data_IF_103967629021
#
_entry.id   IF_103967629021
#
_cell.length_a   1.000
_cell.length_b   1.000
_cell.length_c   1.000
_cell.angle_alpha   90.00
_cell.angle_beta   90.00
_cell.angle_gamma   90.00
#
_symmetry.space_group_name_H-M   'P 1'
#
loop_
_entity.id
_entity.type
_entity.pdbx_description
1 polymer ?
#
# COMPACT_ATOMS: atom_id res chain seq x y z
N UNK A 1 -13.07 3.77 8.18
CA UNK A 1 -13.12 3.99 6.62
C UNK A 1 -12.01 4.64 6.36
N UNK A 2 -11.20 4.44 5.09
CA UNK A 2 -9.93 4.96 4.84
C UNK A 2 -10.02 6.28 3.64
N UNK A 3 -9.65 7.41 3.59
CA UNK A 3 -9.69 7.96 2.53
C UNK A 3 -8.30 8.20 1.81
N UNK A 4 -8.37 8.59 0.91
CA UNK A 4 -7.46 8.38 -0.34
C UNK A 4 -7.34 9.32 -1.48
N UNK A 5 -6.44 10.65 -1.24
CA UNK A 5 -5.84 11.46 -1.95
C UNK A 5 -4.84 11.98 -2.61
N UNK A 6 -4.29 12.64 -3.63
CA UNK A 6 -3.24 13.13 -3.93
C UNK A 6 -2.95 13.96 -3.59
N UNK A 7 -1.61 14.95 -3.79
CA UNK A 7 -0.78 15.66 -3.93
C UNK A 7 -1.90 16.75 -4.69
N UNK A 8 -1.78 17.98 -4.66
CA UNK A 8 -2.15 18.96 -5.86
C UNK A 8 -1.87 19.04 -7.21
N UNK A 9 -2.59 19.02 -8.23
CA UNK A 9 -2.16 19.10 -9.75
C UNK A 9 -0.97 17.26 -9.65
N UNK A 10 -1.62 16.79 -9.55
CA UNK A 10 -1.51 14.92 -9.50
C UNK A 10 -0.65 15.11 -11.10
N UNK A 11 0.38 14.12 -11.50
CA UNK A 11 0.45 13.62 -12.74
C UNK A 11 -0.48 12.53 -13.38
N UNK A 12 -0.26 12.18 -14.38
CA UNK A 12 -1.43 10.67 -14.36
C UNK A 12 -0.34 9.41 -13.75
N UNK A 13 0.39 9.16 -13.49
CA UNK A 13 1.03 8.34 -12.85
C UNK A 13 0.64 8.28 -11.58
N UNK A 14 0.57 9.43 -10.75
CA UNK A 14 0.18 9.47 -9.47
C UNK A 14 -1.43 9.11 -9.73
N UNK A 15 -1.88 9.70 -10.71
CA UNK A 15 -3.76 9.24 -10.44
C UNK A 15 -3.86 7.47 -10.59
N UNK A 16 -2.92 7.26 -11.08
CA UNK A 16 -3.23 5.48 -11.94
C UNK A 16 -2.60 4.93 -10.28
N UNK A 17 -1.53 5.20 -9.88
CA UNK A 17 -1.53 5.22 -8.49
C UNK A 17 -2.16 4.90 -7.37
N UNK A 18 -3.27 6.07 -7.14
CA UNK A 18 -4.14 6.47 -6.18
C UNK A 18 -5.58 5.64 -6.57
N UNK A 19 -5.64 5.48 -7.52
CA UNK A 19 -6.84 4.54 -8.33
C UNK A 19 -6.85 3.35 -7.80
N UNK A 20 -5.30 2.55 -7.86
CA UNK A 20 -4.86 0.73 -7.59
C UNK A 20 -4.98 0.96 -6.17
N UNK A 21 -4.40 1.64 -5.58
CA UNK A 21 -4.41 1.77 -4.15
C UNK A 21 -5.92 1.45 -3.02
N UNK A 22 -6.42 3.06 -3.99
CA UNK A 22 -8.13 2.82 -3.62
C UNK A 22 -8.86 1.48 -3.51
N UNK A 23 -8.63 1.01 -4.94
CA UNK A 23 -9.33 -0.32 -4.94
C UNK A 23 -8.96 -1.60 -4.27
N UNK A 24 -7.57 -1.51 -3.98
CA UNK A 24 -6.82 -2.25 -3.08
C UNK A 24 -6.97 -2.62 -1.64
N UNK A 25 -6.91 -0.85 -1.19
CA UNK A 25 -7.37 -0.91 0.21
C UNK A 25 -8.95 -0.89 0.53
N UNK A 26 -10.04 -1.02 -0.39
CA UNK A 26 -11.26 -0.44 -0.46
C UNK A 26 -11.55 0.84 -0.04
N UNK A 27 -11.21 1.73 -0.41
CA UNK A 27 -10.94 2.82 0.47
C UNK A 27 -11.59 3.93 -0.68
N UNK A 28 -12.09 5.36 0.11
CA UNK A 28 -12.78 6.12 -0.74
C UNK A 28 -11.85 6.32 -1.24
N UNK A 29 -12.15 7.01 -2.89
CA UNK A 29 -10.77 7.93 -3.66
C UNK A 29 -11.46 9.20 -3.80
N UNK A 30 -10.74 10.46 -3.58
CA UNK A 30 -11.36 11.78 -4.25
C UNK A 30 -10.25 12.48 -4.51
N UNK A 31 -10.64 13.51 -5.63
CA UNK A 31 -9.56 13.80 -6.06
C UNK A 31 -9.14 15.02 -5.85
N UNK A 32 -7.82 15.48 -5.19
CA UNK A 32 -7.57 16.61 -4.24
C UNK A 32 -7.76 18.18 -4.85
N UNK A 33 -7.50 18.37 -6.47
CA UNK A 33 -8.19 19.53 -6.81
C UNK A 33 -7.42 21.11 -6.09
N UNK A 34 -8.38 21.78 -5.77
CA UNK A 34 -8.17 22.98 -5.28
C UNK A 34 -8.14 23.16 -3.25
N UNK A 35 -8.25 22.04 -3.11
CA UNK A 35 -8.87 21.88 -1.46
C UNK A 35 -7.73 21.64 -0.55
N UNK A 36 -7.95 22.72 0.44
CA UNK A 36 -6.37 22.52 1.40
C UNK A 36 -6.42 21.50 1.86
N UNK A 37 -5.63 21.14 2.79
CA UNK A 37 -5.19 19.80 4.02
C UNK A 37 -6.50 19.30 4.90
N UNK A 38 -6.88 20.99 5.57
CA UNK A 38 -8.37 20.86 6.39
C UNK A 38 -9.60 19.92 5.91
N UNK A 39 -10.05 20.44 4.49
CA UNK A 39 -10.87 20.26 3.62
C UNK A 39 -10.96 19.02 3.18
N UNK A 40 -9.93 18.62 3.00
CA UNK A 40 -9.25 17.07 2.44
C UNK A 40 -9.73 15.94 4.09
N UNK A 41 -9.07 16.92 5.08
CA UNK A 41 -9.67 16.07 6.11
C UNK A 41 -10.78 15.84 7.07
N UNK A 42 -11.22 16.90 6.71
CA UNK A 42 -13.01 16.69 7.24
C UNK A 42 -13.72 16.02 6.07
N UNK A 43 -13.74 15.78 5.17
CA UNK A 43 -14.27 14.70 4.20
C UNK A 43 -13.80 13.40 4.62
N UNK A 44 -12.82 13.10 5.60
CA UNK A 44 -12.56 11.71 5.74
C UNK A 44 -12.90 11.37 6.52
N UNK A 45 -14.56 11.94 7.60
CA UNK A 45 -14.98 11.48 8.59
C UNK A 45 -14.95 10.91 9.28
N UNK A 46 -13.52 11.59 9.79
CA UNK A 46 -12.68 10.88 11.63
C UNK A 46 -12.16 9.66 11.20
N UNK A 47 -11.61 9.27 10.06
CA UNK A 47 -10.76 7.91 9.52
C UNK A 47 -9.26 8.64 8.84
N UNK A 48 -8.64 7.33 8.39
CA UNK A 48 -7.19 7.62 7.95
C UNK A 48 -7.01 8.13 6.40
N UNK A 49 -6.54 9.40 7.03
CA UNK A 49 -5.95 9.84 5.49
C UNK A 49 -4.93 9.35 5.16
N UNK A 50 -5.05 8.54 3.67
CA UNK A 50 -3.74 8.44 3.05
C UNK A 50 -3.72 9.59 1.77
N UNK A 51 -1.77 10.20 1.82
CA UNK A 51 -1.86 11.32 0.80
C UNK A 51 -0.89 10.40 -0.20
N UNK A 52 -0.96 10.48 -1.34
CA UNK A 52 0.10 10.17 -2.02
C UNK A 52 0.93 11.85 -3.10
N UNK A 53 1.76 11.58 -2.37
CA UNK A 53 2.84 12.50 -2.43
C UNK A 53 3.35 12.22 -4.62
N UNK A 54 4.03 13.78 -4.51
CA UNK A 54 4.74 13.24 -5.80
C UNK A 54 5.71 14.25 -6.26
N UNK A 55 7.28 13.61 -6.63
CA UNK A 55 8.27 14.32 -7.31
C UNK A 55 8.38 14.07 -8.45
N UNK A 56 9.10 15.73 -8.98
CA UNK A 56 9.13 15.43 -10.63
C UNK A 56 8.00 14.13 -11.51
N UNK A 57 6.95 14.67 -11.16
CA UNK A 57 6.15 14.03 -12.11
C UNK A 57 5.62 12.34 -11.69
N UNK A 58 6.76 11.84 -10.67
CA UNK A 58 6.40 10.31 -10.42
C UNK A 58 5.80 10.15 -8.83
N UNK A 59 4.95 9.65 -8.86
CA UNK A 59 4.56 8.88 -6.72
C UNK A 59 6.18 9.17 -6.41
N UNK A 60 6.08 9.89 -5.02
CA UNK A 60 7.24 9.33 -4.65
C UNK A 60 6.83 9.46 -2.82
N UNK A 61 5.67 9.74 -2.75
CA UNK A 61 5.20 9.16 -0.91
C UNK A 61 4.11 9.05 -0.91
N UNK A 62 3.99 8.11 0.25
CA UNK A 62 2.69 7.49 0.63
C UNK A 62 2.54 8.19 2.45
N UNK A 63 1.89 9.18 2.54
CA UNK A 63 1.90 10.21 3.57
C UNK A 63 0.36 9.54 4.60
N UNK A 64 0.28 8.98 5.72
CA UNK A 64 -0.97 8.33 6.39
C UNK A 64 -0.79 9.39 7.51
N UNK A 65 -1.89 9.71 7.39
CA UNK A 65 -2.67 10.62 8.46
C UNK A 65 -3.48 10.69 9.65
N UNK A 66 -3.99 10.55 11.04
CA UNK A 66 -4.85 10.11 11.67
C UNK A 66 -6.07 11.72 11.71
N UNK A 67 -7.14 10.73 11.93
CA UNK A 67 -8.65 12.04 12.17
C UNK A 67 -8.06 13.82 12.13
N UNK A 68 -6.77 13.83 13.22
CA UNK A 68 -6.89 14.90 13.88
C UNK A 68 -5.44 15.79 12.55
N UNK A 69 -5.32 14.99 11.44
CA UNK A 69 -4.41 15.66 10.25
C UNK A 69 -3.03 15.18 11.18
N UNK A 70 -2.50 14.72 12.22
CA UNK A 70 -1.16 14.20 12.80
C UNK A 70 -0.65 13.40 11.39
N UNK A 71 0.76 13.53 10.94
CA UNK A 71 1.02 12.37 9.91
C UNK A 71 1.78 11.51 11.05
N UNK A 72 1.39 9.65 10.86
CA UNK A 72 2.11 8.63 11.37
C UNK A 72 3.24 8.49 10.76
N UNK A 73 2.92 8.33 9.61
CA UNK A 73 3.88 7.93 8.89
C UNK A 73 3.85 8.13 7.50
N UNK A 74 5.30 8.71 6.85
CA UNK A 74 5.04 8.89 5.80
C UNK A 74 6.48 7.54 4.67
N UNK A 75 6.05 7.08 3.97
CA UNK A 75 6.68 6.11 3.11
C UNK A 75 7.69 6.64 1.96
N UNK A 76 8.77 6.87 1.64
CA UNK A 76 8.81 7.71 0.35
C UNK A 76 9.15 6.39 -0.25
N UNK A 77 9.08 6.49 -1.90
CA UNK A 77 8.90 5.67 -2.86
C UNK A 77 9.53 5.65 -3.99
N UNK A 78 9.28 4.42 -5.09
CA UNK A 78 9.52 4.74 -6.21
C UNK A 78 8.30 3.16 -6.90
N UNK A 79 7.65 3.76 -7.80
CA UNK A 79 6.62 2.48 -8.06
C UNK A 79 6.90 1.65 -9.10
N UNK A 80 6.37 0.30 -9.64
CA UNK A 80 6.77 -0.78 -10.45
C UNK A 80 5.29 -1.47 -10.63
N UNK A 81 5.00 -1.67 -12.05
CA UNK A 81 3.75 -2.51 -12.48
C UNK A 81 4.39 -3.72 -12.97
N UNK A 82 4.80 -4.73 -12.62
CA UNK A 82 5.64 -5.99 -13.33
C UNK A 82 4.20 -6.44 -13.75
N UNK A 83 3.43 -7.04 -13.59
CA UNK A 83 2.16 -7.69 -14.28
C UNK A 83 0.92 -6.89 -13.97
N UNK A 84 0.53 -6.82 -15.31
CA UNK A 84 -1.61 -6.35 -15.61
C UNK A 84 -2.19 -7.18 -14.56
N UNK A 85 -3.33 -6.89 -14.43
CA UNK A 85 -4.61 -7.63 -13.62
C UNK A 85 -5.45 -6.89 -13.81
N UNK A 86 -6.57 -7.92 -14.66
CA UNK A 86 -8.10 -6.68 -14.24
C UNK A 86 -8.48 -6.27 -12.85
N UNK A 87 -9.35 -5.01 -12.87
CA UNK A 87 -9.61 -4.01 -12.01
C UNK A 87 -10.22 -4.68 -11.37
N UNK A 88 -11.62 -5.82 -11.59
CA UNK A 88 -11.93 -6.73 -10.72
C UNK A 88 -11.47 -7.26 -9.75
N UNK A 89 -10.04 -7.80 -10.50
CA UNK A 89 -9.36 -8.50 -9.33
C UNK A 89 -8.16 -7.88 -8.10
N UNK A 90 -8.43 -6.51 -8.56
CA UNK A 90 -7.89 -5.51 -7.38
C UNK A 90 -8.81 -5.51 -6.71
N UNK A 91 -10.17 -5.58 -6.81
CA UNK A 91 -10.97 -4.82 -6.22
C UNK A 91 -11.90 -6.17 -5.27
N UNK A 92 -12.16 -7.22 -5.63
CA UNK A 92 -12.47 -8.18 -4.83
C UNK A 92 -11.65 -9.39 -4.07
N UNK A 93 -12.69 -10.00 -3.02
CA UNK A 93 -11.56 -11.15 -2.34
C UNK A 93 -11.03 -10.36 -1.17
N UNK A 94 -10.91 -11.26 -0.04
CA UNK A 94 -10.21 -11.17 0.98
C UNK A 94 -8.88 -10.76 1.44
N UNK A 95 -8.69 -9.89 1.86
CA UNK A 95 -7.72 -8.94 2.26
C UNK A 95 -6.75 -9.90 2.95
N UNK A 96 -5.76 -10.18 2.71
CA UNK A 96 -4.26 -10.62 3.51
C UNK A 96 -3.03 -9.27 3.58
N UNK A 97 -2.71 -8.99 4.53
CA UNK A 97 -1.47 -8.03 4.77
C UNK A 97 -0.47 -8.70 5.69
N UNK A 98 0.83 -9.14 5.19
CA UNK A 98 1.50 -10.14 5.84
C UNK A 98 2.79 -9.29 5.88
N UNK A 99 3.90 -9.35 6.64
CA UNK A 99 4.97 -8.86 7.12
C UNK A 99 6.00 -9.87 8.41
N UNK A 100 7.03 -9.11 8.39
CA UNK A 100 8.11 -9.73 9.38
C UNK A 100 7.80 -8.88 10.56
N UNK A 101 7.73 -9.57 12.31
CA UNK A 101 7.59 -8.58 13.32
C UNK A 101 9.30 -7.61 13.38
N UNK A 102 10.38 -8.19 12.28
CA UNK A 102 11.64 -7.76 12.08
C UNK A 102 11.33 -6.04 11.21
N UNK A 103 10.39 -6.20 10.13
CA UNK A 103 10.10 -5.31 9.51
C UNK A 103 9.31 -3.58 10.22
N UNK A 104 10.16 -2.83 10.64
CA UNK A 104 9.70 -1.67 11.26
C UNK A 104 8.77 -0.74 10.47
N UNK A 105 8.63 -1.23 8.92
CA UNK A 105 7.52 -0.88 8.18
C UNK A 105 6.16 -1.27 8.10
N UNK A 106 6.41 -3.03 8.22
CA UNK A 106 5.60 -3.90 8.42
C UNK A 106 4.70 -3.40 9.82
N UNK A 107 5.60 -3.14 11.51
CA UNK A 107 4.72 -3.51 12.66
C UNK A 107 3.86 -1.69 12.48
N UNK A 108 4.67 -0.48 12.17
CA UNK A 108 3.59 0.80 11.76
C UNK A 108 2.44 0.47 11.39
N UNK A 109 2.71 -0.20 9.31
CA UNK A 109 1.19 -0.11 8.56
C UNK A 109 0.81 -1.26 9.63
N UNK A 110 1.03 -2.37 10.36
CA UNK A 110 0.04 -3.50 10.72
C UNK A 110 -0.67 -2.73 12.09
N UNK A 111 -0.41 -1.71 13.17
CA UNK A 111 -0.96 -1.09 13.88
C UNK A 111 -1.86 -0.42 13.80
N UNK A 112 -1.23 0.84 12.76
CA UNK A 112 -2.38 1.85 12.17
C UNK A 112 -3.41 1.43 11.25
N UNK A 113 -3.14 0.42 10.15
CA UNK A 113 -3.92 0.23 9.27
C UNK A 113 -4.85 -0.86 9.58
N UNK A 114 -4.22 -1.74 10.54
CA UNK A 114 -4.96 -2.82 10.74
C UNK A 114 -5.58 -3.59 12.50
N UNK A 115 -4.50 -2.32 13.02
CA UNK A 115 -5.13 -2.98 14.59
C UNK A 115 -4.59 -3.91 15.01
N UNK A 116 -3.10 -4.29 14.55
CA UNK A 116 -2.46 -5.32 14.03
C UNK A 116 -2.69 -6.91 14.16
N UNK A 117 -3.93 -6.63 13.39
CA UNK A 117 -4.68 -7.77 12.97
C UNK A 117 -3.69 -8.59 11.92
N UNK A 118 -2.59 -7.94 10.94
CA UNK A 118 -1.59 -8.59 10.32
C UNK A 118 -1.23 -10.21 10.39
N UNK A 119 -1.31 -10.60 9.49
CA UNK A 119 -0.93 -11.84 9.65
C UNK A 119 1.17 -11.97 9.73
N UNK A 120 1.71 -12.50 10.59
CA UNK A 120 3.08 -12.28 10.90
C UNK A 120 3.77 -13.37 10.18
N UNK A 121 4.86 -13.40 9.45
CA UNK A 121 5.21 -14.75 9.14
C UNK A 121 6.83 -14.82 10.00
N UNK A 122 6.72 -16.30 10.65
CA UNK A 122 8.15 -16.48 10.97
C UNK A 122 9.54 -16.56 9.91
N UNK A 123 10.09 -15.61 10.10
CA UNK A 123 11.63 -16.04 9.37
C UNK A 123 11.71 -15.18 8.02
N UNK A 124 12.92 -15.00 7.83
CA UNK A 124 13.42 -13.95 6.10
C UNK A 124 12.60 -14.44 4.93
N UNK A 125 12.00 -14.91 5.27
CA UNK A 125 10.95 -15.59 3.70
C UNK A 125 9.22 -15.61 4.09
N UNK A 126 8.57 -13.99 3.57
CA UNK A 126 7.60 -13.29 3.51
C UNK A 126 6.91 -14.64 2.15
N UNK A 127 8.19 -14.68 1.26
CA UNK A 127 7.59 -15.50 0.37
C UNK A 127 7.06 -17.22 0.34
N UNK A 128 7.18 -17.77 1.77
CA UNK A 128 6.62 -18.82 1.89
C UNK A 128 5.00 -19.31 2.16
N UNK A 129 4.37 -17.87 2.28
CA UNK A 129 2.82 -17.72 2.28
C UNK A 129 2.63 -18.54 0.70
N UNK A 130 2.34 -19.79 0.73
CA UNK A 130 1.60 -20.82 0.06
C UNK A 130 -0.04 -19.91 0.09
N UNK A 131 -0.25 -19.04 -1.11
CA UNK A 131 -1.93 -18.76 -1.86
C UNK A 131 -1.14 -19.86 -2.80
N UNK A 132 -1.86 -20.57 -2.45
CA UNK A 132 -2.30 -22.03 -3.38
C UNK A 132 -3.24 -20.93 -4.60
N UNK A 133 -2.86 -20.62 -5.84
CA UNK A 133 -3.48 -20.39 -6.48
C UNK A 133 -4.95 -21.32 -6.72
N UNK A 134 -5.79 -20.64 -6.66
CA UNK A 134 -7.26 -20.79 -7.02
C UNK A 134 -6.55 -21.32 -8.72
N UNK A 135 -6.65 -22.48 -8.92
CA UNK A 135 -6.08 -22.30 -10.30
C UNK A 135 -7.21 -21.82 -11.47
N UNK A 136 -6.96 -20.72 -12.11
CA UNK A 136 -7.62 -20.24 -13.06
C UNK A 136 -8.32 -21.26 -14.24
N UNK A 137 -7.83 -22.19 -14.13
CA UNK A 137 -8.31 -22.82 -14.80
C UNK A 137 -9.57 -24.15 -13.95
N UNK A 138 -10.03 -23.30 -13.22
CA UNK A 138 -11.46 -23.99 -12.51
C UNK A 138 -12.25 -23.16 -12.24
N UNK A 139 -11.96 -21.87 -12.52
CA UNK A 139 -12.88 -20.81 -12.42
C UNK A 139 -13.52 -20.41 -13.43
N UNK A 140 -13.43 -20.81 -14.89
CA UNK A 140 -14.41 -20.34 -15.99
C UNK A 140 -14.93 -22.00 -15.86
N UNK A 141 -16.65 -21.70 -15.07
CA UNK A 141 -17.64 -22.10 -14.99
C UNK A 141 -18.45 -21.74 -16.25
N UNK A 142 -18.65 -22.33 -17.06
CA UNK A 142 -19.24 -22.21 -18.05
C UNK A 142 -19.86 -21.12 -18.53
N UNK A 143 -18.86 -20.54 -19.33
CA UNK A 143 -19.37 -18.90 -18.98
C UNK A 143 -20.11 -17.66 -18.52
N UNK A 144 -20.64 -18.30 -17.37
CA UNK A 144 -20.91 -17.31 -16.24
C UNK A 144 -20.54 -16.47 -15.49
N UNK A 145 -20.80 -15.18 -15.49
CA UNK A 145 -20.41 -13.99 -14.89
C UNK A 145 -20.64 -14.19 -13.42
N UNK A 146 -19.72 -14.40 -12.71
CA UNK A 146 -19.36 -14.46 -11.28
C UNK A 146 -20.11 -13.40 -10.61
N UNK A 147 -21.06 -13.13 -9.79
CA UNK A 147 -21.64 -11.99 -8.41
C UNK A 147 -20.64 -11.10 -7.73
N UNK A 148 -20.40 -10.47 -7.44
CA UNK A 148 -19.39 -9.94 -6.82
C UNK A 148 -19.47 -10.06 -5.30
N UNK A 149 -20.27 -11.34 -4.55
CA UNK A 149 -20.10 -12.19 -3.54
C UNK A 149 -19.73 -13.57 -3.94
N UNK A 150 -19.70 -13.81 -4.98
CA UNK A 150 -18.61 -14.99 -5.75
C UNK A 150 -17.06 -14.56 -6.05
N UNK A 151 -17.26 -13.50 -6.44
CA UNK A 151 -16.50 -12.43 -6.57
C UNK A 151 -15.00 -13.04 -4.82
N UNK A 152 -15.94 -12.37 -4.05
CA UNK A 152 -15.26 -11.77 -2.31
C UNK A 152 -14.80 -13.27 -2.17
N UNK A 153 -15.26 -14.36 -2.42
CA UNK A 153 -15.30 -15.94 -1.52
C UNK A 153 -14.20 -16.21 -2.65
N UNK A 154 -14.00 -15.96 -3.70
CA UNK A 154 -12.88 -16.79 -4.74
C UNK A 154 -11.74 -16.04 -4.84
N UNK A 155 -11.16 -14.67 -4.87
CA UNK A 155 -9.89 -14.16 -4.86
C UNK A 155 -9.06 -13.71 -3.75
N UNK A 156 -8.48 -13.33 -3.60
CA UNK A 156 -7.12 -13.05 -2.48
C UNK A 156 -6.20 -12.16 -3.05
N UNK A 157 -6.47 -10.64 -2.20
CA UNK A 157 -5.81 -9.64 -2.47
C UNK A 157 -4.69 -9.81 -1.32
N UNK A 158 -3.40 -9.27 -1.65
CA UNK A 158 -2.47 -9.41 -0.79
C UNK A 158 -1.65 -8.53 -1.13
N UNK A 159 -0.96 -7.89 0.27
CA UNK A 159 0.24 -6.77 0.97
C UNK A 159 0.78 -7.20 1.42
N UNK A 160 2.15 -7.50 0.69
CA UNK A 160 3.18 -8.04 1.45
C UNK A 160 4.06 -7.15 1.28
N UNK A 161 4.78 -6.64 3.23
CA UNK A 161 5.88 -5.87 3.65
C UNK A 161 7.30 -6.31 3.77
N UNK A 162 7.46 -5.78 3.06
CA UNK A 162 9.55 -5.84 3.44
C UNK A 162 10.05 -4.56 3.86
N UNK A 163 11.40 -4.40 4.00
CA UNK A 163 11.87 -3.12 4.77
C UNK A 163 12.53 -2.53 3.66
N UNK A 164 12.70 -3.09 2.49
CA UNK A 164 12.40 -2.34 1.26
C UNK A 164 11.57 -2.21 -0.22
N UNK A 165 10.62 -3.07 0.13
CA UNK A 165 9.20 -2.70 -0.90
C UNK A 165 8.18 -2.99 -0.08
N UNK A 166 6.89 -2.55 -0.56
CA UNK A 166 5.69 -3.19 -0.80
C UNK A 166 4.98 -4.25 -2.16
N UNK A 167 4.68 -5.34 -1.91
CA UNK A 167 4.70 -5.81 -3.29
C UNK A 167 2.81 -6.49 -2.69
N UNK A 168 2.42 -5.69 -4.05
CA UNK A 168 0.55 -5.66 -3.97
C UNK A 168 0.18 -7.21 -4.97
N UNK A 169 -0.13 -7.93 -4.64
CA UNK A 169 -1.00 -8.78 -5.37
C UNK A 169 -2.31 -9.33 -5.54
N UNK A 170 -2.71 -9.84 -6.60
CA UNK A 170 -4.06 -10.59 -6.49
C UNK A 170 -3.67 -11.82 -7.28
N UNK A 171 -4.61 -12.61 -6.53
CA UNK A 171 -4.63 -14.35 -7.26
C UNK A 171 -3.19 -14.68 -7.13
N UNK A 172 -1.99 -14.38 -6.53
CA UNK A 172 -0.59 -15.29 -6.66
C UNK A 172 0.25 -13.81 -7.69
N UNK A 173 -0.84 -13.30 -8.36
CA UNK A 173 0.32 -12.08 -9.12
C UNK A 173 0.37 -10.22 -8.89
N UNK A 174 2.14 -10.63 -8.70
CA UNK A 174 2.28 -9.00 -8.03
C UNK A 174 1.94 -8.15 -9.45
N UNK A 175 0.49 -7.06 -9.38
CA UNK A 175 0.28 -6.26 -9.74
C UNK A 175 1.13 -4.52 -10.02
N UNK A 176 1.86 -4.72 -8.81
CA UNK A 176 2.36 -3.42 -8.10
C UNK A 176 2.73 -3.33 -7.11
N UNK A 177 4.11 -2.72 -7.17
CA UNK A 177 5.55 -3.07 -6.11
C UNK A 177 5.98 -1.54 -5.94
N UNK A 178 6.09 -1.21 -4.94
CA UNK A 178 6.44 0.01 -4.18
C UNK A 178 7.76 -0.51 -3.51
N UNK A 179 8.79 0.20 -4.15
CA UNK A 179 9.97 0.47 -3.56
C UNK A 179 10.44 1.21 -2.15
N UNK A 180 10.64 0.56 -1.23
CA UNK A 180 10.77 1.85 -0.24
C UNK A 180 12.05 2.48 -0.73
N UNK A 181 12.33 3.50 -0.09
CA UNK A 181 13.89 4.34 -0.23
C UNK A 181 14.17 5.03 0.87
N UNK A 182 13.24 5.40 1.80
CA UNK A 182 12.88 5.89 3.61
C UNK A 182 11.69 6.16 4.08
N UNK A 183 11.76 6.15 5.47
CA UNK A 183 10.54 6.36 5.83
C UNK A 183 10.82 6.95 6.91
N UNK A 184 9.52 7.59 7.26
CA UNK A 184 9.63 8.72 8.73
C UNK A 184 8.43 8.80 9.34
N UNK A 185 8.61 8.09 10.62
CA UNK A 185 7.44 8.31 11.32
C UNK A 185 7.72 9.34 12.39
N UNK A 186 6.58 10.05 12.68
CA UNK A 186 6.37 10.80 13.83
C UNK A 186 6.04 10.33 15.03
N UNK A 187 6.96 10.10 15.46
CA UNK A 187 6.99 9.94 17.13
C UNK A 187 7.71 11.05 18.13
N UNK A 188 6.95 12.08 18.87
CA UNK A 188 6.81 12.68 19.99
C UNK A 188 7.25 14.21 19.44
N UNK A 189 6.49 15.14 19.78
CA UNK A 189 6.51 16.17 19.40
C UNK A 189 7.86 16.47 20.34
N UNK A 190 9.05 16.76 19.66
CA UNK A 190 10.20 17.96 19.89
C UNK A 190 11.04 18.19 18.33
N UNK A 191 11.14 19.66 17.68
CA UNK A 191 12.02 20.19 17.19
C UNK A 191 13.47 19.85 17.34
N UNK A 192 13.76 18.83 16.75
CA UNK A 192 15.17 18.49 16.10
C UNK A 192 15.83 17.35 15.74
N UNK A 193 16.09 17.07 14.52
CA UNK A 193 17.01 16.04 14.41
C UNK A 193 16.38 14.64 13.70
N UNK A 194 16.62 14.77 12.16
CA UNK A 194 17.40 13.87 11.84
C UNK A 194 17.16 12.54 11.48
N UNK A 195 16.25 12.02 12.20
CA UNK A 195 16.73 9.67 12.21
C UNK A 195 15.61 9.51 10.69
N UNK A 196 16.37 9.92 9.50
CA UNK A 196 16.19 9.20 8.68
C UNK A 196 16.77 7.76 8.87
N UNK A 197 15.54 6.85 8.74
CA UNK A 197 15.99 5.38 8.29
C UNK A 197 16.37 5.07 6.82
N UNK A 198 17.63 5.09 6.50
CA UNK A 198 18.50 5.22 5.26
C UNK A 198 18.49 3.33 4.96
N UNK A 199 17.54 2.99 4.04
CA UNK A 199 17.79 1.72 3.86
C UNK A 199 19.07 0.56 2.95
N UNK A 200 20.12 1.66 2.69
CA UNK A 200 20.92 1.49 1.41
C UNK A 200 22.00 1.50 2.05
N UNK A 201 22.36 0.35 3.30
CA UNK A 201 24.20 -0.35 3.54
C UNK A 201 24.05 -1.44 3.12
N UNK A 202 24.35 -2.00 1.70
CA UNK A 202 24.42 -3.19 1.74
C UNK A 202 24.69 -3.15 -0.08
N UNK A 203 25.98 -2.21 -0.67
CA UNK A 203 26.37 -2.77 -1.76
C UNK A 203 27.98 -2.76 -1.51
N UNK A 204 28.85 -3.15 -0.97
CA UNK A 204 30.30 -2.69 -0.88
C UNK A 204 30.95 -3.23 -2.65
N UNK A 205 31.73 -2.17 -2.82
CA UNK A 205 32.50 -2.30 -3.85
C UNK A 205 33.23 -2.84 -3.54
N UNK A 206 33.24 -4.23 -4.13
CA UNK A 206 35.29 -4.87 -4.63
C UNK A 206 34.97 -5.42 -5.74
N UNK A 207 35.98 -4.29 -6.39
CA UNK A 207 36.57 -4.54 -7.84
C UNK A 207 37.75 -4.16 -7.95
N UNK A 208 38.51 -4.57 -7.42
CA UNK A 208 40.28 -4.85 -7.81
C UNK A 208 40.85 -5.13 -9.45
#
# INVERSE_FOLDING_TARGET
MMLLTSSRKPSQKTKILCKKLALFFDAAYMTRGKMSFSDVLENGSGGILLVVGEFHGNPGSLSFYDESGKTFLSVYISESYPEPVPQDDIHFGRHIFCGTESSAVFRLLNEFLLGGAGETVSGSSVSKLKSSPVKKETLKTDGKVLTAKEKNAAFVRKLEIYDDRLDFSSNGRIFMRLYVKSVKADGDGHENSGDRINTNDSYSEDAS
#
